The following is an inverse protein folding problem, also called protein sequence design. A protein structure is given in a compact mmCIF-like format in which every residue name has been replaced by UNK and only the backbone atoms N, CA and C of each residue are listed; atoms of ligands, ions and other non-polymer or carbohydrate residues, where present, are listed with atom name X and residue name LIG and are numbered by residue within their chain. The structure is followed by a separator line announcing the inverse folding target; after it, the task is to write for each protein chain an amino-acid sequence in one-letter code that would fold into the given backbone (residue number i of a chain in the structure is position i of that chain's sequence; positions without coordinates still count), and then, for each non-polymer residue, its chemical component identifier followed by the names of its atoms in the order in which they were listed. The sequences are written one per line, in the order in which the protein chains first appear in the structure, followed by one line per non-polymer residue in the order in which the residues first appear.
data_IF_642153353397
#
_entry.id   IF_642153353397
#
_cell.length_a   1.000
_cell.length_b   1.000
_cell.length_c   1.000
_cell.angle_alpha   90.00
_cell.angle_beta   90.00
_cell.angle_gamma   90.00
#
_symmetry.space_group_name_H-M   'P 1'
#
loop_
_entity.id
_entity.type
_entity.pdbx_description
1 polymer ?
#
# COMPACT_ATOMS: atom_id res chain seq x y z
N UNK A 1 -48.10 33.06 -6.58
CA UNK A 1 -47.56 33.61 -6.85
C UNK A 1 -46.56 34.28 -5.56
N UNK A 2 -45.01 34.20 -6.09
CA UNK A 2 -43.71 34.29 -4.30
C UNK A 2 -44.24 35.32 -3.89
N UNK A 3 -43.42 35.19 -2.24
CA UNK A 3 -42.72 35.70 -2.33
C UNK A 3 -41.88 35.31 -0.78
N UNK A 4 -40.43 34.65 -0.43
CA UNK A 4 -40.19 34.86 0.25
C UNK A 4 -39.03 36.24 1.03
N UNK A 5 -39.33 36.24 2.48
CA UNK A 5 -38.13 37.09 3.53
C UNK A 5 -37.33 36.36 4.53
N UNK A 6 -36.08 35.95 3.98
CA UNK A 6 -35.32 35.61 5.00
C UNK A 6 -34.82 36.94 5.58
N UNK A 7 -34.64 36.79 6.73
CA UNK A 7 -33.68 37.81 7.92
C UNK A 7 -32.92 36.97 8.92
N UNK A 8 -31.41 36.48 8.99
CA UNK A 8 -30.66 35.98 10.11
C UNK A 8 -30.50 37.33 11.29
N UNK A 9 -29.12 36.25 12.06
CA UNK A 9 -28.83 35.47 13.06
C UNK A 9 -28.89 36.16 14.40
N UNK A 10 -29.32 34.78 14.89
CA UNK A 10 -29.35 34.81 16.15
C UNK A 10 -27.88 34.31 17.21
N UNK A 11 -27.03 34.63 18.03
CA UNK A 11 -25.95 34.11 18.66
C UNK A 11 -26.43 32.70 19.24
N UNK A 12 -25.52 31.82 19.45
CA UNK A 12 -25.70 30.50 19.80
C UNK A 12 -23.92 30.60 20.44
N UNK A 13 -23.51 30.85 21.84
CA UNK A 13 -22.11 30.69 22.03
C UNK A 13 -21.74 29.27 22.00
N UNK A 14 -20.44 28.96 21.64
CA UNK A 14 -20.02 27.91 21.83
C UNK A 14 -19.92 27.03 23.42
N UNK A 15 -20.14 25.62 23.06
CA UNK A 15 -19.79 24.89 24.74
C UNK A 15 -21.21 23.79 24.92
N UNK A 16 -21.60 23.03 23.71
CA UNK A 16 -21.89 21.66 24.44
C UNK A 16 -20.79 20.90 23.42
N UNK A 17 -20.21 20.48 23.59
CA UNK A 17 -18.94 19.21 23.55
C UNK A 17 -20.19 17.62 24.17
N UNK A 18 -20.58 17.29 23.26
CA UNK A 18 -21.06 16.03 23.51
C UNK A 18 -20.26 15.02 23.38
N UNK A 19 -20.01 14.49 24.77
CA UNK A 19 -18.60 13.16 24.62
C UNK A 19 -19.26 12.34 23.86
N UNK A 20 -19.88 12.22 22.49
CA UNK A 20 -20.07 11.66 21.97
C UNK A 20 -19.17 11.05 20.88
N UNK A 21 -18.59 10.11 20.16
CA UNK A 21 -17.78 9.83 19.30
C UNK A 21 -18.68 9.84 18.07
N UNK A 22 -18.31 10.18 17.25
CA UNK A 22 -18.68 9.93 15.77
C UNK A 22 -19.29 9.00 15.26
N UNK A 23 -20.57 8.52 14.72
CA UNK A 23 -21.31 7.77 13.72
C UNK A 23 -21.85 8.10 12.49
N UNK A 24 -20.67 7.26 11.82
CA UNK A 24 -21.24 7.02 10.30
C UNK A 24 -21.64 6.03 10.15
N UNK A 25 -23.19 5.49 9.60
CA UNK A 25 -23.34 4.27 9.01
C UNK A 25 -23.79 4.38 7.49
N UNK A 26 -23.74 5.42 6.90
CA UNK A 26 -24.32 5.75 5.38
C UNK A 26 -23.07 6.51 4.61
N UNK A 27 -22.59 6.16 3.93
CA UNK A 27 -21.35 7.37 2.58
C UNK A 27 -22.34 8.20 2.61
N UNK A 28 -21.56 9.30 2.39
CA UNK A 28 -21.97 10.29 1.55
C UNK A 28 -22.04 9.89 -0.05
N UNK A 29 -22.48 10.53 -0.69
CA UNK A 29 -22.27 10.24 -2.29
C UNK A 29 -20.61 10.32 -2.62
N UNK A 30 -19.65 9.65 -3.03
CA UNK A 30 -18.79 9.80 -3.62
C UNK A 30 -18.20 10.96 -4.61
N UNK A 31 -17.06 11.45 -4.23
CA UNK A 31 -16.76 12.59 -5.46
C UNK A 31 -16.46 11.48 -6.95
N UNK A 32 -17.07 12.16 -7.72
CA UNK A 32 -16.85 11.33 -8.81
C UNK A 32 -15.55 11.61 -9.77
N UNK A 33 -15.66 10.05 -10.39
CA UNK A 33 -14.10 9.52 -10.95
C UNK A 33 -14.22 10.57 -11.79
N UNK A 34 -12.97 11.14 -11.96
CA UNK A 34 -12.69 12.25 -13.37
C UNK A 34 -12.11 11.61 -14.44
N UNK A 35 -11.25 10.51 -13.89
CA UNK A 35 -10.35 10.26 -15.23
C UNK A 35 -10.48 8.48 -15.16
N UNK A 36 -10.49 8.32 -16.57
CA UNK A 36 -10.34 6.79 -16.82
C UNK A 36 -8.69 5.90 -16.29
N UNK A 37 -8.78 4.71 -15.67
CA UNK A 37 -7.89 4.32 -15.95
C UNK A 37 -6.97 4.18 -14.36
N UNK A 38 -6.29 3.07 -14.20
CA UNK A 38 -5.43 3.42 -12.78
C UNK A 38 -4.27 4.54 -12.85
N UNK A 39 -4.27 5.16 -11.84
CA UNK A 39 -3.47 6.65 -12.33
C UNK A 39 -1.75 6.23 -12.93
N UNK A 40 -1.74 6.91 -13.81
CA UNK A 40 -0.51 6.45 -14.88
C UNK A 40 0.38 6.65 -13.79
N UNK A 41 1.01 5.09 -13.38
CA UNK A 41 1.81 4.90 -12.51
C UNK A 41 3.29 5.20 -12.54
N UNK A 42 3.49 6.87 -12.21
CA UNK A 42 4.94 7.49 -12.52
C UNK A 42 5.92 6.59 -11.75
N UNK A 43 7.22 5.43 -12.31
CA UNK A 43 7.99 5.14 -12.06
C UNK A 43 8.71 6.23 -10.45
N UNK A 44 8.89 5.57 -9.34
CA UNK A 44 9.46 6.10 -8.52
C UNK A 44 11.54 6.14 -8.48
N UNK A 45 11.80 6.81 -7.59
CA UNK A 45 13.16 6.89 -7.51
C UNK A 45 13.72 5.68 -7.13
N UNK A 46 12.95 5.15 -6.44
CA UNK A 46 13.62 3.52 -5.65
C UNK A 46 13.29 2.81 -7.63
N UNK A 47 12.66 2.75 -8.56
CA UNK A 47 12.21 2.31 -9.26
C UNK A 47 13.21 2.32 -10.47
N UNK A 48 13.26 3.61 -10.85
CA UNK A 48 14.40 4.24 -11.39
C UNK A 48 15.61 3.53 -11.58
N UNK A 49 16.25 3.60 -10.11
CA UNK A 49 17.19 3.51 -9.32
C UNK A 49 17.55 1.57 -10.09
N UNK A 50 16.67 0.99 -9.53
CA UNK A 50 16.17 -0.72 -9.84
C UNK A 50 17.03 -0.55 -10.66
N UNK A 51 15.80 -0.32 -12.09
CA UNK A 51 16.14 -0.65 -13.58
C UNK A 51 17.55 -0.35 -14.19
N UNK A 52 18.12 1.10 -13.39
CA UNK A 52 19.35 1.70 -13.41
C UNK A 52 20.62 0.37 -13.40
N UNK A 53 20.52 -0.01 -12.14
CA UNK A 53 21.45 -0.94 -11.36
C UNK A 53 21.36 -2.14 -11.79
N UNK A 54 20.01 -2.70 -12.41
CA UNK A 54 19.75 -4.07 -13.24
C UNK A 54 20.80 -4.15 -14.52
N UNK A 55 20.62 -2.67 -15.42
CA UNK A 55 21.42 -2.74 -16.49
C UNK A 55 22.83 -2.66 -16.16
N UNK A 56 22.98 -2.01 -15.41
CA UNK A 56 24.95 -1.79 -14.82
C UNK A 56 25.56 -3.61 -14.65
N UNK A 57 24.64 -4.19 -13.59
CA UNK A 57 24.71 -5.27 -13.93
C UNK A 57 25.18 -6.32 -14.86
N UNK A 58 23.51 -6.34 -15.93
CA UNK A 58 23.92 -7.08 -17.02
C UNK A 58 25.18 -6.50 -17.48
N UNK A 59 25.89 -5.50 -18.14
CA UNK A 59 26.46 -4.81 -18.92
C UNK A 59 27.91 -5.41 -18.23
N UNK A 60 28.11 -5.78 -16.78
CA UNK A 60 29.48 -6.03 -15.41
C UNK A 60 29.18 -7.61 -16.07
N UNK A 61 28.17 -8.03 -16.23
CA UNK A 61 28.26 -10.21 -16.03
C UNK A 61 29.28 -10.40 -16.25
N UNK A 62 29.97 -10.04 -17.35
CA UNK A 62 31.33 -11.01 -17.98
C UNK A 62 32.53 -11.45 -16.39
N UNK A 63 32.79 -9.57 -16.32
CA UNK A 63 33.87 -10.00 -15.38
C UNK A 63 33.26 -9.96 -13.83
N UNK A 64 31.65 -9.86 -13.60
CA UNK A 64 31.42 -10.42 -11.99
C UNK A 64 31.08 -12.11 -11.94
N UNK A 65 31.17 -12.41 -13.30
CA UNK A 65 31.28 -13.95 -13.47
C UNK A 65 32.89 -14.77 -12.95
N UNK A 66 33.46 -14.00 -13.65
CA UNK A 66 34.85 -14.09 -13.28
C UNK A 66 35.31 -13.97 -12.15
N UNK A 67 34.64 -13.23 -11.28
CA UNK A 67 35.16 -12.62 -9.69
C UNK A 67 34.21 -14.07 -9.05
N UNK A 68 33.00 -14.40 -9.44
CA UNK A 68 32.51 -15.14 -8.68
C UNK A 68 33.28 -16.44 -8.83
N UNK A 69 33.93 -16.94 -9.56
CA UNK A 69 34.22 -18.54 -10.19
C UNK A 69 35.64 -18.37 -9.60
N UNK A 70 36.82 -16.98 -10.00
CA UNK A 70 37.93 -17.12 -9.70
C UNK A 70 38.14 -16.85 -8.13
N UNK A 71 37.20 -16.06 -7.33
CA UNK A 71 37.05 -16.11 -6.16
C UNK A 71 36.01 -17.11 -4.93
N UNK A 72 36.09 -18.01 -5.46
CA UNK A 72 35.46 -18.99 -4.88
C UNK A 72 35.84 -19.00 -3.41
N UNK A 73 34.89 -19.10 -2.17
CA UNK A 73 34.93 -18.69 -0.54
C UNK A 73 35.98 -17.03 -0.35
N UNK A 74 35.70 -16.60 -1.50
CA UNK A 74 36.34 -15.20 -0.89
C UNK A 74 35.60 -13.92 -1.49
N UNK A 75 34.87 -14.48 -2.45
CA UNK A 75 33.70 -13.17 -3.11
C UNK A 75 32.26 -13.47 -2.38
N UNK A 76 31.96 -12.33 -1.49
CA UNK A 76 30.86 -11.84 -0.72
C UNK A 76 29.74 -11.28 -1.62
N UNK A 77 29.47 -10.97 -2.61
CA UNK A 77 28.22 -10.30 -3.60
C UNK A 77 28.90 -8.88 -3.88
N UNK A 78 27.79 -8.28 -4.69
CA UNK A 78 27.99 -6.69 -4.68
C UNK A 78 26.86 -6.18 -4.16
N UNK A 79 27.10 -4.80 -3.95
CA UNK A 79 25.94 -4.34 -3.42
C UNK A 79 25.67 -2.74 -4.38
N UNK A 80 24.76 -2.65 -4.93
CA UNK A 80 24.62 -1.24 -5.21
C UNK A 80 24.76 -0.14 -4.94
N UNK A 81 25.15 0.39 -4.30
CA UNK A 81 25.02 1.89 -3.29
C UNK A 81 24.91 2.83 -4.22
N UNK A 82 23.82 3.74 -3.64
CA UNK A 82 23.24 4.76 -4.35
C UNK A 82 23.58 6.44 -3.14
N UNK A 83 24.20 7.23 -3.89
CA UNK A 83 23.94 8.58 -3.46
C UNK A 83 23.07 9.80 -3.91
N UNK A 84 22.06 10.53 -2.64
CA UNK A 84 21.37 11.31 -3.97
C UNK A 84 22.37 12.51 -4.62
N UNK A 85 21.58 13.03 -5.57
CA UNK A 85 22.23 14.21 -6.31
C UNK A 85 21.45 14.45 -8.42
N UNK A 86 21.98 15.32 -8.31
CA UNK A 86 21.41 15.80 -9.85
C UNK A 86 22.00 14.83 -10.58
N UNK A 87 23.19 14.51 -10.43
CA UNK A 87 23.22 13.01 -11.80
C UNK A 87 22.67 11.87 -12.36
N UNK A 88 22.81 11.50 -13.16
CA UNK A 88 22.03 10.52 -13.60
C UNK A 88 20.64 10.74 -14.17
N UNK A 89 20.35 11.69 -14.71
CA UNK A 89 18.78 12.23 -14.42
C UNK A 89 18.08 12.84 -13.41
N UNK A 90 18.74 12.66 -12.22
CA UNK A 90 18.16 13.01 -11.10
C UNK A 90 18.44 12.06 -10.09
N UNK A 91 18.74 10.67 -10.25
CA UNK A 91 18.84 9.43 -9.91
C UNK A 91 20.09 9.66 -8.93
N UNK A 92 20.70 10.72 -8.95
CA UNK A 92 22.15 10.46 -8.04
C UNK A 92 23.46 9.88 -8.79
N UNK A 93 24.24 9.55 -7.85
CA UNK A 93 25.58 8.30 -8.39
C UNK A 93 25.24 7.02 -8.03
N UNK A 94 25.72 6.24 -7.99
CA UNK A 94 25.94 4.79 -7.64
C UNK A 94 27.54 4.44 -7.91
N UNK A 95 27.75 3.50 -6.93
CA UNK A 95 28.91 2.39 -6.75
C UNK A 95 28.82 1.18 -6.62
N UNK A 96 29.32 0.48 -7.36
CA UNK A 96 28.90 -1.24 -6.71
C UNK A 96 30.27 -1.41 -6.26
N UNK A 97 29.48 -2.09 -4.57
CA UNK A 97 30.70 -2.25 -3.59
C UNK A 97 30.73 -3.79 -3.38
N UNK A 98 32.27 -4.25 -3.59
CA UNK A 98 32.26 -5.59 -3.95
C UNK A 98 33.00 -6.33 -2.75
N UNK A 99 32.14 -7.07 -2.08
CA UNK A 99 32.47 -7.77 -0.88
C UNK A 99 33.89 -8.77 -0.77
N UNK A 100 34.52 -8.58 0.07
CA UNK A 100 35.74 -9.63 -0.09
C UNK A 100 36.22 -10.29 1.35
N UNK A 101 35.99 -11.43 1.34
CA UNK A 101 36.36 -12.00 2.80
C UNK A 101 37.80 -11.35 3.12
N UNK A 102 38.66 -11.63 2.22
CA UNK A 102 40.43 -11.18 2.11
C UNK A 102 40.44 -10.28 1.18
N UNK A 103 41.61 -9.63 1.77
CA UNK A 103 42.17 -8.51 0.54
C UNK A 103 41.49 -7.97 -0.13
N UNK A 104 40.58 -7.79 -0.28
CA UNK A 104 39.12 -7.16 -1.05
C UNK A 104 39.87 -5.80 -2.21
N UNK A 105 41.28 -4.86 -1.75
CA UNK A 105 41.78 -4.06 -3.07
C UNK A 105 42.44 -4.97 -4.20
N UNK A 106 43.24 -6.21 -3.38
CA UNK A 106 44.20 -7.01 -4.34
C UNK A 106 42.95 -7.74 -5.14
N UNK A 107 42.02 -8.68 -4.80
CA UNK A 107 41.35 -9.30 -5.45
C UNK A 107 40.22 -8.41 -6.53
N UNK A 108 39.96 -7.31 -6.35
CA UNK A 108 39.31 -6.82 -7.28
C UNK A 108 40.17 -5.93 -8.37
N UNK A 109 41.27 -5.77 -8.03
CA UNK A 109 42.12 -5.28 -9.19
C UNK A 109 42.30 -6.28 -10.25
N UNK A 110 42.35 -7.65 -9.82
CA UNK A 110 42.57 -8.70 -10.67
C UNK A 110 41.61 -8.81 -12.00
N UNK A 111 40.44 -8.36 -11.94
CA UNK A 111 39.30 -8.38 -12.85
C UNK A 111 38.75 -7.08 -13.35
N UNK A 112 39.49 -6.10 -12.08
CA UNK A 112 39.14 -4.48 -12.94
C UNK A 112 40.19 -3.41 -12.55
N UNK A 113 40.12 -2.66 -13.01
CA UNK A 113 40.29 -1.06 -12.73
C UNK A 113 39.46 0.11 -12.68
N UNK A 114 38.29 -0.08 -13.11
CA UNK A 114 36.79 0.89 -13.54
C UNK A 114 36.71 1.08 -11.73
N UNK A 115 36.26 2.58 -12.22
CA UNK A 115 35.85 3.39 -10.58
C UNK A 115 34.90 3.02 -9.91
N UNK A 116 34.26 2.36 -11.01
CA UNK A 116 32.62 2.52 -10.37
C UNK A 116 32.91 1.03 -9.41
N UNK A 117 33.39 0.52 -9.36
CA UNK A 117 33.90 -0.69 -7.91
C UNK A 117 34.50 0.00 -7.41
N UNK A 118 34.04 -0.40 -5.70
CA UNK A 118 34.81 -0.09 -4.82
C UNK A 118 34.94 -1.57 -4.16
N UNK A 119 35.88 -2.00 -3.69
CA UNK A 119 36.10 -3.35 -2.36
C UNK A 119 36.31 -3.06 -1.69
N UNK A 120 35.22 -3.79 -0.64
CA UNK A 120 35.00 -3.48 0.65
C UNK A 120 35.50 -4.96 1.14
N UNK A 121 35.38 -4.88 2.78
CA UNK A 121 35.50 -5.96 3.32
C UNK A 121 33.87 -6.89 3.73
N UNK A 122 34.11 -8.35 3.72
CA UNK A 122 32.79 -8.97 3.95
C UNK A 122 32.96 -9.84 5.32
N UNK A 123 32.22 -9.92 5.77
CA UNK A 123 32.64 -10.98 7.11
C UNK A 123 32.05 -12.38 6.70
N UNK A 124 31.32 -12.47 5.98
CA UNK A 124 31.16 -13.90 4.49
C UNK A 124 31.24 -13.90 3.20
N UNK A 125 31.38 -15.24 2.60
CA UNK A 125 31.38 -15.35 1.24
C UNK A 125 30.15 -15.49 1.22
N UNK A 126 30.11 -15.46 -0.41
CA UNK A 126 29.08 -16.39 -1.46
C UNK A 126 28.57 -17.11 -0.93
N UNK A 127 29.35 -18.47 -0.55
CA UNK A 127 29.11 -19.84 -0.38
C UNK A 127 27.98 -19.63 0.81
N UNK A 128 28.30 -18.84 1.99
CA UNK A 128 27.51 -18.17 3.11
C UNK A 128 26.26 -18.11 2.83
N UNK A 129 25.75 -17.09 2.00
CA UNK A 129 25.18 -16.17 1.81
C UNK A 129 23.36 -16.97 2.15
N UNK A 130 22.91 -18.05 1.23
CA UNK A 130 21.72 -18.00 1.44
C UNK A 130 21.86 -18.92 3.03
N UNK A 131 22.64 -19.40 3.88
CA UNK A 131 22.71 -19.69 5.68
C UNK A 131 22.74 -18.64 6.33
N UNK A 132 23.51 -17.63 6.22
CA UNK A 132 23.27 -16.49 6.96
C UNK A 132 22.15 -16.13 6.37
N UNK A 133 21.64 -15.22 5.78
CA UNK A 133 20.31 -14.66 5.66
C UNK A 133 19.37 -15.25 6.30
N UNK A 134 19.19 -16.70 5.80
CA UNK A 134 17.88 -17.25 6.86
C UNK A 134 18.41 -17.11 8.23
N UNK A 135 19.45 -17.66 8.48
CA UNK A 135 20.06 -17.52 10.48
C UNK A 135 19.31 -16.45 10.68
N UNK A 136 19.67 -15.41 9.51
CA UNK A 136 19.21 -13.72 10.62
C UNK A 136 18.03 -13.83 10.68
N UNK A 137 16.96 -13.88 9.36
CA UNK A 137 15.68 -13.77 9.32
C UNK A 137 14.94 -14.47 10.53
N UNK A 138 15.28 -15.52 10.29
CA UNK A 138 15.23 -16.59 11.84
C UNK A 138 15.37 -15.79 13.23
N UNK A 139 16.45 -15.37 13.23
CA UNK A 139 16.64 -14.71 14.64
C UNK A 139 16.28 -13.09 14.51
N UNK A 140 15.77 -12.55 13.42
CA UNK A 140 14.97 -11.73 13.50
C UNK A 140 13.41 -12.06 13.86
N UNK A 141 12.96 -12.95 13.13
CA UNK A 141 11.36 -13.54 13.26
C UNK A 141 11.01 -13.27 11.95
N UNK A 142 10.28 -14.52 11.71
CA UNK A 142 9.68 -14.37 9.79
C UNK A 142 8.72 -13.62 9.71
N UNK A 143 8.02 -13.09 10.87
CA UNK A 143 6.94 -12.33 10.40
C UNK A 143 7.41 -10.33 10.25
N UNK A 144 9.03 -9.97 10.55
CA UNK A 144 9.51 -9.07 10.52
C UNK A 144 10.64 -9.21 9.23
N UNK A 145 11.15 -10.11 9.10
CA UNK A 145 12.30 -10.31 8.26
C UNK A 145 11.98 -11.07 7.40
N UNK A 146 11.99 -11.43 5.59
CA UNK A 146 12.18 -12.41 5.01
C UNK A 146 13.63 -12.26 3.91
N UNK A 147 14.33 -13.18 3.84
CA UNK A 147 15.58 -13.26 3.02
C UNK A 147 15.19 -13.25 1.45
N UNK A 148 16.27 -12.38 1.26
CA UNK A 148 16.48 -12.22 -0.73
C UNK A 148 17.89 -12.39 -1.01
N UNK A 149 17.95 -12.96 -1.93
CA UNK A 149 18.98 -12.98 -2.87
C UNK A 149 19.12 -13.13 -4.18
N UNK A 150 20.13 -12.31 -5.11
CA UNK A 150 20.37 -11.80 -6.80
C UNK A 150 21.30 -13.06 -6.49
N UNK A 151 21.74 -12.71 -8.16
CA UNK A 151 22.35 -14.04 -8.56
C UNK A 151 24.01 -13.35 -7.99
N UNK A 152 24.23 -12.29 -8.50
CA UNK A 152 25.49 -11.62 -8.30
C UNK A 152 25.75 -10.71 -7.24
N UNK A 153 24.32 -10.41 -6.59
CA UNK A 153 24.28 -9.46 -4.90
C UNK A 153 24.81 -10.25 -3.67
N UNK A 154 25.14 -9.12 -2.83
CA UNK A 154 24.96 -9.76 -1.82
C UNK A 154 23.66 -9.90 -0.91
N UNK A 155 23.44 -11.00 -0.24
CA UNK A 155 22.35 -11.03 0.48
C UNK A 155 21.61 -10.07 0.98
N UNK A 156 20.19 -9.72 1.16
CA UNK A 156 19.32 -9.24 1.39
C UNK A 156 18.25 -9.38 2.86
N UNK A 157 17.96 -8.85 3.30
CA UNK A 157 16.39 -8.99 4.53
C UNK A 157 15.62 -7.61 3.61
N UNK A 158 14.38 -8.13 3.56
CA UNK A 158 13.37 -7.34 3.55
C UNK A 158 12.62 -6.99 4.80
N UNK A 159 12.83 -6.01 5.45
CA UNK A 159 12.60 -5.28 6.62
C UNK A 159 11.31 -4.88 6.84
N UNK A 160 10.05 -5.62 7.67
CA UNK A 160 8.67 -4.90 7.20
C UNK A 160 8.44 -4.04 8.18
N UNK A 161 9.13 -3.78 9.33
CA UNK A 161 9.09 -2.63 10.41
C UNK A 161 9.71 -1.17 10.11
N UNK A 162 9.51 -0.26 11.07
CA UNK A 162 10.03 1.17 10.51
C UNK A 162 11.60 0.71 10.97
N UNK A 163 12.72 1.17 10.18
CA UNK A 163 13.55 1.52 10.47
C UNK A 163 14.42 1.59 11.82
N UNK A 164 13.76 3.07 12.65
CA UNK A 164 13.89 3.32 14.21
C UNK A 164 13.72 1.98 15.02
N UNK A 165 12.43 1.66 14.73
CA UNK A 165 11.60 -0.03 15.53
C UNK A 165 12.71 -1.03 15.31
N UNK A 166 13.41 -1.42 13.95
CA UNK A 166 14.97 -2.43 13.77
C UNK A 166 15.84 -2.05 14.72
N UNK A 167 16.15 -0.67 14.29
CA UNK A 167 17.25 -0.13 15.01
C UNK A 167 17.16 -0.28 17.02
N UNK A 168 15.94 -0.05 17.02
CA UNK A 168 16.07 -0.38 18.80
C UNK A 168 16.04 -1.64 18.89
N UNK A 169 15.40 -2.42 18.39
CA UNK A 169 15.73 -3.70 18.84
C UNK A 169 16.47 -4.44 18.42
N UNK A 170 17.39 -3.78 17.54
CA UNK A 170 18.76 -4.37 17.49
C UNK A 170 20.16 -3.80 18.42
N UNK A 171 19.58 -2.78 18.93
CA UNK A 171 19.88 -2.14 19.95
C UNK A 171 20.22 -2.99 21.56
N UNK A 172 19.12 -3.41 22.07
CA UNK A 172 18.33 -3.99 23.01
C UNK A 172 18.79 -5.35 22.68
N UNK A 173 19.03 -5.75 21.73
CA UNK A 173 19.20 -7.65 21.25
C UNK A 173 20.51 -7.53 21.50
N UNK A 174 21.49 -6.32 21.53
CA UNK A 174 22.74 -6.47 20.92
C UNK A 174 22.89 -7.04 19.91
N UNK A 175 22.58 -6.97 18.49
CA UNK A 175 22.71 -7.50 17.35
C UNK A 175 24.31 -6.61 16.79
N UNK A 176 24.86 -7.33 16.41
CA UNK A 176 26.00 -7.33 15.36
C UNK A 176 25.79 -8.12 14.16
N UNK A 177 24.64 -7.04 13.29
CA UNK A 177 24.60 -7.43 11.93
C UNK A 177 25.51 -7.72 11.05
N UNK A 178 26.05 -8.54 10.23
CA UNK A 178 27.14 -8.42 9.06
C UNK A 178 26.90 -7.64 8.22
N UNK A 179 28.42 -6.98 7.64
CA UNK A 179 28.05 -6.36 6.96
C UNK A 179 27.88 -6.24 5.52
N UNK A 180 28.12 -7.34 4.94
CA UNK A 180 27.57 -7.63 3.55
C UNK A 180 26.33 -8.09 3.86
N UNK A 181 25.81 -8.58 5.06
CA UNK A 181 23.80 -8.53 5.08
C UNK A 181 23.08 -7.26 4.74
N UNK A 182 22.52 -6.79 3.62
CA UNK A 182 22.16 -5.54 3.01
C UNK A 182 20.65 -5.48 3.64
N UNK A 183 20.28 -4.63 4.77
CA UNK A 183 18.50 -4.49 5.06
C UNK A 183 17.92 -3.72 4.48
N UNK A 184 16.85 -4.30 3.68
CA UNK A 184 15.89 -2.89 3.48
C UNK A 184 14.60 -2.72 3.81
N UNK A 185 14.88 -1.62 4.50
CA UNK A 185 13.50 -1.25 4.94
C UNK A 185 12.78 -1.25 3.79
N UNK A 186 11.61 -1.15 3.82
CA UNK A 186 10.35 -0.76 3.06
C UNK A 186 9.91 1.03 3.53
N UNK A 187 10.33 1.88 2.16
CA UNK A 187 9.56 2.84 2.83
C UNK A 187 7.76 3.06 2.98
N UNK A 188 7.36 1.85 3.14
CA UNK A 188 6.24 1.79 3.08
C UNK A 188 5.91 1.45 4.63
N UNK A 189 6.80 0.91 5.44
CA UNK A 189 6.87 0.86 6.46
C UNK A 189 7.30 2.38 7.44
N UNK A 190 7.28 3.26 6.70
CA UNK A 190 7.37 4.59 7.61
C UNK A 190 6.58 5.80 6.84
N UNK A 191 5.31 5.59 7.60
CA UNK A 191 4.63 6.30 7.27
C UNK A 191 4.79 7.81 7.68
N UNK A 192 4.37 8.48 6.75
CA UNK A 192 5.26 10.32 7.28
C UNK A 192 3.89 11.17 7.77
N UNK A 193 2.92 10.66 7.59
CA UNK A 193 1.53 11.30 8.10
C UNK A 193 1.23 10.58 9.11
N UNK A 194 0.14 11.47 10.30
CA UNK A 194 -0.02 10.44 11.05
C UNK A 194 -1.76 9.97 11.12
N UNK A 195 -1.67 8.69 11.48
CA UNK A 195 -2.99 7.97 11.22
C UNK A 195 -4.38 8.67 11.44
N UNK A 196 -4.53 9.12 12.58
CA UNK A 196 -5.47 9.98 13.00
C UNK A 196 -5.18 11.51 13.35
N UNK A 197 -5.34 12.85 12.13
CA UNK A 197 -5.18 14.00 12.52
C UNK A 197 -5.26 14.32 13.66
N UNK A 198 -4.68 15.54 14.41
CA UNK A 198 -5.51 16.62 15.69
C UNK A 198 -7.00 16.51 15.79
N UNK A 199 -6.99 17.08 14.41
CA UNK A 199 -8.47 17.64 14.62
C UNK A 199 -9.57 16.65 14.15
N UNK A 200 -9.41 15.14 14.25
CA UNK A 200 -10.03 14.36 14.27
C UNK A 200 -10.14 13.09 15.99
N UNK A 201 -9.15 13.52 16.39
CA UNK A 201 -8.81 12.56 17.72
C UNK A 201 -9.88 12.71 18.46
N UNK A 202 -10.81 14.10 18.55
CA UNK A 202 -12.19 14.21 19.65
C UNK A 202 -13.24 13.39 18.88
N UNK A 203 -13.05 12.88 17.06
CA UNK A 203 -14.51 12.05 17.35
C UNK A 203 -13.76 10.86 16.88
N UNK A 204 -12.83 10.26 16.79
CA UNK A 204 -12.33 9.09 16.68
C UNK A 204 -11.95 8.17 17.64
N UNK A 205 -12.91 7.08 18.38
CA UNK A 205 -11.58 6.76 19.53
C UNK A 205 -10.58 6.01 19.44
N UNK A 206 -10.64 4.97 18.39
CA UNK A 206 -9.03 4.20 17.69
C UNK A 206 -9.58 3.82 16.01
N UNK A 207 -8.10 4.26 15.31
CA UNK A 207 -7.74 3.98 14.78
C UNK A 207 -7.04 2.63 13.87
N UNK A 208 -7.96 1.35 14.30
CA UNK A 208 -6.55 0.42 14.37
C UNK A 208 -6.10 0.20 13.44
N UNK A 209 -4.53 -0.17 13.30
CA UNK A 209 -3.72 -0.55 12.26
C UNK A 209 -3.07 -1.81 12.76
N UNK A 210 -1.77 -1.92 11.91
CA UNK A 210 -1.05 -3.36 11.64
C UNK A 210 0.07 -2.37 11.75
N UNK A 211 0.96 -2.99 12.56
CA UNK A 211 2.34 -2.05 13.43
C UNK A 211 3.28 -2.84 12.47
N UNK A 212 3.08 -3.92 11.40
CA UNK A 212 4.37 -4.46 10.40
C UNK A 212 3.82 -4.59 8.95
N UNK A 213 4.03 -4.09 7.70
CA UNK A 213 3.75 -4.52 6.56
C UNK A 213 2.89 -5.48 6.42
N UNK A 214 1.80 -5.24 5.59
CA UNK A 214 1.34 -7.19 5.34
C UNK A 214 2.26 -7.39 4.59
N UNK A 215 2.49 -9.26 4.39
CA UNK A 215 2.77 -10.11 3.62
C UNK A 215 2.10 -10.24 2.39
N UNK A 216 3.22 -11.07 1.35
CA UNK A 216 2.22 -11.38 0.25
C UNK A 216 0.49 -11.83 0.30
N UNK A 217 0.01 -11.35 0.24
CA UNK A 217 -1.56 -11.48 0.28
C UNK A 217 -2.14 -12.09 -0.77
N UNK A 218 -2.87 -12.98 -1.00
CA UNK A 218 -3.80 -13.39 -1.74
C UNK A 218 -4.34 -12.68 -2.85
N UNK A 219 -4.64 -13.24 -3.88
CA UNK A 219 -5.29 -12.02 -4.82
C UNK A 219 -6.93 -12.21 -4.57
N UNK A 220 -7.63 -12.06 -3.85
CA UNK A 220 -9.07 -12.02 -3.53
C UNK A 220 -9.02 -11.18 -2.96
N UNK A 221 -10.39 -10.83 -3.46
CA UNK A 221 -11.19 -9.52 -3.62
C UNK A 221 -12.72 -9.59 -2.68
N UNK A 222 -12.80 -8.77 -1.73
CA UNK A 222 -14.14 -8.79 -1.25
C UNK A 222 -14.75 -7.52 -1.03
N UNK A 223 -16.01 -7.17 -0.69
CA UNK A 223 -16.28 -5.81 -0.99
C UNK A 223 -17.40 -5.74 0.16
N UNK A 224 -17.01 -4.49 0.87
CA UNK A 224 -18.26 -4.61 1.58
C UNK A 224 -17.99 -3.23 2.49
N UNK A 225 -18.76 -2.29 3.53
CA UNK A 225 -18.90 -1.19 3.95
C UNK A 225 -18.09 -0.68 5.02
N UNK A 226 -17.29 0.17 5.37
CA UNK A 226 -16.55 0.68 6.76
C UNK A 226 -16.87 1.38 7.05
N UNK A 227 -17.92 1.07 8.34
CA UNK A 227 -19.06 1.87 9.16
C UNK A 227 -18.16 2.30 10.21
N UNK A 228 -18.59 3.92 10.88
CA UNK A 228 -18.14 4.04 12.33
C UNK A 228 -19.19 4.15 13.26
N UNK A 229 -19.20 3.72 14.29
CA UNK A 229 -20.31 3.41 15.30
C UNK A 229 -19.22 3.59 16.70
N UNK A 230 -19.80 5.15 16.79
CA UNK A 230 -19.08 5.31 18.63
C UNK A 230 -17.71 5.74 18.54
N UNK A 231 -17.18 5.94 17.24
CA UNK A 231 -16.06 6.43 17.05
C UNK A 231 -14.76 5.23 16.80
N UNK A 232 -15.76 3.88 16.97
CA UNK A 232 -15.18 2.72 16.63
C UNK A 232 -15.13 2.26 15.18
N UNK A 233 -14.59 1.32 14.22
CA UNK A 233 -14.51 0.96 12.93
C UNK A 233 -15.08 -0.15 12.54
N UNK A 234 -16.06 -0.78 12.11
CA UNK A 234 -16.36 -2.10 12.22
C UNK A 234 -17.22 -2.36 10.35
N UNK A 235 -16.64 -3.95 9.81
CA UNK A 235 -16.81 -4.19 8.68
C UNK A 235 -18.25 -4.35 8.71
N UNK A 236 -18.93 -3.44 7.98
CA UNK A 236 -21.05 -3.95 8.02
C UNK A 236 -21.13 -4.89 7.30
N UNK A 237 -21.61 -6.02 8.11
CA UNK A 237 -21.61 -7.64 6.92
C UNK A 237 -22.77 -8.04 7.30
N UNK A 238 -23.46 -8.50 6.49
CA UNK A 238 -24.87 -9.16 6.66
C UNK A 238 -25.21 -10.24 7.78
N UNK A 239 -25.25 -9.69 9.14
CA UNK A 239 -25.08 -10.08 10.40
C UNK A 239 -26.13 -9.33 11.65
N UNK A 240 -25.78 -9.94 12.69
CA UNK A 240 -25.89 -8.91 14.01
C UNK A 240 -24.79 -8.97 14.51
N UNK A 241 -23.65 -9.52 14.15
CA UNK A 241 -22.08 -9.72 14.56
C UNK A 241 -20.87 -9.07 14.03
N UNK A 242 -21.09 -7.75 13.58
CA UNK A 242 -20.27 -6.90 12.53
C UNK A 242 -18.88 -7.23 13.50
N UNK A 243 -17.90 -7.24 12.34
CA UNK A 243 -16.52 -7.58 12.97
C UNK A 243 -16.18 -6.17 13.46
N UNK A 244 -15.16 -5.68 14.25
CA UNK A 244 -14.02 -4.43 14.24
C UNK A 244 -13.05 -4.46 13.00
N UNK A 245 -12.98 -3.47 12.14
CA UNK A 245 -11.82 -3.24 11.14
C UNK A 245 -10.72 -2.87 11.60
N UNK A 246 -9.35 -3.69 11.12
CA UNK A 246 -7.82 -3.19 11.20
C UNK A 246 -7.50 -3.13 10.25
N UNK A 247 -6.74 -2.23 9.51
CA UNK A 247 -6.11 -1.91 9.22
C UNK A 247 -4.94 -1.49 8.34
N UNK A 248 -4.00 -1.68 6.95
CA UNK A 248 -2.71 -1.97 7.12
C UNK A 248 -2.16 -0.63 7.50
N UNK A 249 -1.10 -0.96 7.86
CA UNK A 249 -0.12 -0.03 8.38
C UNK A 249 0.09 1.43 7.24
N UNK A 250 0.09 1.39 6.59
CA UNK A 250 -0.05 2.95 5.76
C UNK A 250 -1.07 3.28 5.46
N UNK A 251 -2.16 2.79 6.01
CA UNK A 251 -3.76 3.70 5.86
C UNK A 251 -3.85 4.71 7.29
N UNK A 252 -4.47 5.68 6.78
CA UNK A 252 -4.50 6.56 7.92
C UNK A 252 -6.15 7.29 7.18
N UNK A 253 -6.71 8.17 8.30
CA UNK A 253 -8.21 9.26 7.98
C UNK A 253 -8.08 10.51 8.03
N UNK A 254 -8.65 11.23 7.62
CA UNK A 254 -8.84 12.47 7.12
C UNK A 254 -9.98 12.93 6.82
N UNK A 255 -10.52 14.50 6.97
CA UNK A 255 -11.46 15.49 6.18
C UNK A 255 -10.88 15.42 4.69
N UNK A 256 -12.14 15.33 3.89
CA UNK A 256 -12.44 15.59 2.37
C UNK A 256 -12.70 16.95 2.90
N UNK A 257 -12.52 17.40 1.02
CA UNK A 257 -13.03 19.14 1.09
C UNK A 257 -14.09 19.34 1.14
N UNK A 258 -15.39 17.91 1.24
CA UNK A 258 -16.62 18.00 1.21
C UNK A 258 -16.81 17.72 2.98
N UNK A 259 -16.15 17.73 3.43
CA UNK A 259 -16.00 17.17 4.86
C UNK A 259 -16.53 16.04 5.98
N UNK A 260 -16.09 15.29 4.61
CA UNK A 260 -16.87 13.83 4.56
C UNK A 260 -15.52 12.77 5.47
N UNK A 261 -15.44 12.23 6.12
CA UNK A 261 -14.63 11.18 6.78
C UNK A 261 -14.16 10.21 5.59
N UNK A 262 -12.96 10.25 5.51
CA UNK A 262 -12.39 9.69 4.03
C UNK A 262 -10.97 8.71 4.99
N UNK A 263 -10.67 7.62 4.33
CA UNK A 263 -9.24 6.60 4.20
C UNK A 263 -8.32 7.59 3.13
N UNK A 264 -7.05 7.65 3.67
CA UNK A 264 -6.16 8.02 2.96
C UNK A 264 -4.90 7.05 3.00
N UNK A 265 -3.65 7.38 1.83
CA UNK A 265 -2.44 6.90 2.69
C UNK A 265 -1.77 7.63 3.48
N UNK A 266 -0.78 7.11 4.11
CA UNK A 266 -0.11 7.92 5.16
C UNK A 266 1.02 8.26 4.28
N UNK A 267 1.65 8.06 3.31
CA UNK A 267 2.65 8.40 2.57
C UNK A 267 1.81 9.78 1.80
N UNK A 268 2.46 10.88 2.00
CA UNK A 268 2.40 11.93 1.55
C UNK A 268 2.78 12.86 -0.10
N UNK A 269 3.78 11.75 -0.36
CA UNK A 269 3.93 11.51 -1.85
C UNK A 269 2.49 10.59 -2.84
N UNK A 270 1.82 9.87 -1.85
CA UNK A 270 0.71 9.69 -2.53
C UNK A 270 -0.50 9.67 -2.64
N UNK A 271 -0.82 10.35 -3.55
CA UNK A 271 -2.59 10.96 -3.94
C UNK A 271 -3.52 10.20 -3.99
N UNK A 272 -3.50 8.80 -4.16
CA UNK A 272 -4.47 7.88 -4.16
C UNK A 272 -5.56 8.15 -3.16
N UNK A 273 -6.92 8.68 -3.83
CA UNK A 273 -7.95 8.64 -2.61
C UNK A 273 -8.30 7.48 -2.17
N UNK A 274 -8.33 7.58 -1.33
CA UNK A 274 -9.14 5.70 -0.58
C UNK A 274 -10.82 6.01 -0.72
N UNK A 275 -11.24 5.18 -0.44
CA UNK A 275 -13.21 5.28 -0.15
C UNK A 275 -13.54 6.29 1.23
N UNK A 276 -14.23 6.46 1.38
CA UNK A 276 -15.18 6.94 2.26
C UNK A 276 -15.99 6.01 3.46
N UNK A 277 -15.22 6.62 4.51
CA UNK A 277 -16.41 6.01 5.54
C UNK A 277 -18.18 5.81 5.20
N UNK A 278 -18.27 4.38 5.57
CA UNK A 278 -19.63 4.21 5.12
C UNK A 278 -19.64 3.70 3.96
N UNK A 279 -19.10 4.00 2.52
CA UNK A 279 -19.08 3.56 1.53
C UNK A 279 -18.58 2.31 1.01
N UNK A 280 -19.02 1.55 0.29
CA UNK A 280 -18.84 0.28 -0.21
C UNK A 280 -16.93 0.35 -0.51
N UNK A 281 -16.45 -0.55 -0.24
CA UNK A 281 -14.91 -0.74 -0.79
C UNK A 281 -14.73 -1.73 -0.83
N UNK A 282 -13.64 -2.35 -1.92
CA UNK A 282 -12.49 -3.36 -2.15
C UNK A 282 -11.97 -3.55 -0.74
N UNK A 283 -11.97 -4.27 -0.42
CA UNK A 283 -11.56 -5.03 1.40
C UNK A 283 -10.24 -5.69 1.01
N UNK A 284 -10.17 -6.40 0.08
CA UNK A 284 -9.14 -7.40 -0.73
C UNK A 284 -9.27 -8.61 0.05
N UNK A 285 -8.21 -9.47 0.26
CA UNK A 285 -8.01 -10.49 1.40
C UNK A 285 -8.36 -10.49 2.99
N UNK A 286 -9.50 -10.91 3.56
CA UNK A 286 -9.65 -10.74 4.91
C UNK A 286 -9.31 -11.70 6.00
N UNK A 287 -8.67 -11.54 6.67
CA UNK A 287 -8.49 -12.32 7.81
C UNK A 287 -8.30 -12.20 9.35
N UNK A 288 -9.39 -12.68 10.09
CA UNK A 288 -9.55 -12.97 11.56
C UNK A 288 -8.22 -12.76 12.20
N UNK A 289 -8.35 -11.82 13.29
CA UNK A 289 -7.02 -11.55 14.02
C UNK A 289 -7.25 -12.40 15.41
N UNK A 290 -6.45 -13.48 15.61
CA UNK A 290 -6.31 -14.34 16.55
C UNK A 290 -6.26 -13.60 17.75
N UNK A 291 -5.25 -12.59 17.84
CA UNK A 291 -4.63 -11.89 18.82
C UNK A 291 -4.47 -10.51 18.63
N UNK A 292 -5.82 -9.57 18.93
CA UNK A 292 -6.56 -8.36 18.62
C UNK A 292 -5.37 -7.70 19.53
N UNK A 293 -4.69 -6.23 19.55
CA UNK A 293 -4.31 -5.81 20.21
C UNK A 293 -5.45 -5.00 21.95
N UNK A 294 -5.05 -4.80 22.71
CA UNK A 294 -5.44 -4.90 23.60
C UNK A 294 -6.02 -3.06 23.89
N UNK A 295 -5.20 -2.45 23.16
CA UNK A 295 -5.85 -1.06 23.52
C UNK A 295 -7.21 -0.68 22.38
N UNK A 296 -7.20 -1.54 21.27
CA UNK A 296 -8.24 -1.61 20.31
C UNK A 296 -9.49 -2.63 21.32
N UNK A 297 -9.35 -3.44 22.17
CA UNK A 297 -10.56 -3.78 22.80
C UNK A 297 -10.74 -3.34 23.84
N UNK A 298 -9.82 -2.27 24.06
CA UNK A 298 -10.76 -1.31 26.00
C UNK A 298 -10.64 -0.10 24.67
N UNK A 299 -10.19 -0.19 23.72
CA UNK A 299 -11.61 1.28 23.29
C UNK A 299 -12.45 0.94 22.86
N UNK A 300 -12.77 0.17 21.98
CA UNK A 300 -14.41 -0.65 21.33
C UNK A 300 -14.55 -1.45 21.97
N UNK A 301 -14.65 -1.99 22.48
CA UNK A 301 -15.31 -3.50 23.29
C UNK A 301 -14.41 -4.56 22.67
N UNK A 302 -14.98 -6.20 23.35
CA UNK A 302 -14.88 -7.16 22.88
C UNK A 302 -15.68 -7.53 21.49
N UNK A 303 -14.96 -7.47 20.52
CA UNK A 303 -16.09 -8.05 19.31
C UNK A 303 -14.81 -9.13 18.45
N UNK A 304 -14.97 -10.03 17.12
CA UNK A 304 -13.71 -10.21 16.64
C UNK A 304 -13.35 -9.01 15.47
N UNK A 305 -12.05 -9.22 15.33
CA UNK A 305 -11.24 -8.54 14.78
C UNK A 305 -10.85 -8.78 13.38
N UNK A 306 -11.03 -8.34 12.26
CA UNK A 306 -10.78 -8.19 10.98
C UNK A 306 -9.99 -7.69 10.51
N UNK A 307 -8.64 -8.51 10.01
CA UNK A 307 -7.34 -7.36 9.13
C UNK A 307 -8.13 -7.33 7.51
N UNK A 308 -8.22 -6.15 6.63
CA UNK A 308 -8.31 -6.05 5.35
C UNK A 308 -6.94 -5.49 4.88
N UNK A 309 -6.48 -5.83 3.58
CA UNK A 309 -5.19 -5.34 2.60
C UNK A 309 -5.38 -3.89 1.52
N UNK A 310 -7.06 -3.57 1.44
CA UNK A 310 -7.11 -2.60 1.01
C UNK A 310 -8.27 -1.94 1.21
N UNK A 311 -8.55 -0.59 0.99
CA UNK A 311 -9.43 0.29 0.95
C UNK A 311 -9.87 1.25 -0.47
N UNK A 312 -9.43 0.48 -1.46
CA UNK A 312 -10.14 1.26 -2.88
C UNK A 312 -11.73 1.12 -2.76
N UNK A 313 -12.29 2.37 -3.11
CA UNK A 313 -13.53 2.18 -3.49
C UNK A 313 -13.79 1.49 -4.80
N UNK A 314 -14.80 0.88 -3.99
CA UNK A 314 -15.76 -0.36 -4.95
C UNK A 314 -16.27 -0.16 -6.08
N UNK A 315 -16.62 1.13 -6.22
CA UNK A 315 -17.18 1.90 -7.72
C UNK A 315 -15.55 1.93 -8.56
N UNK A 316 -15.39 1.38 -9.58
CA UNK A 316 -14.85 1.37 -10.41
C UNK A 316 -13.05 0.89 -10.19
N UNK A 317 -13.55 -0.42 -9.55
CA UNK A 317 -12.05 -1.47 -8.95
C UNK A 317 -12.31 -2.40 -9.94
N UNK A 318 -10.84 -3.45 -10.28
CA UNK A 318 -11.29 -4.47 -11.32
C UNK A 318 -11.69 -3.80 -12.78
N UNK A 319 -11.08 -3.07 -12.93
CA UNK A 319 -10.87 -2.76 -15.05
C UNK A 319 -12.01 -2.24 -15.35
N UNK A 320 -13.53 -2.06 -14.50
CA UNK A 320 -14.67 -1.40 -14.87
C UNK A 320 -13.95 0.40 -15.75
N UNK A 321 -13.10 0.96 -15.00
CA UNK A 321 -13.07 1.79 -16.00
C UNK A 321 -12.66 1.68 -17.84
N UNK A 322 -11.30 0.63 -17.34
CA UNK A 322 -10.97 0.47 -18.74
C UNK A 322 -12.04 -0.66 -19.72
N UNK A 323 -13.33 -0.78 -19.37
CA UNK A 323 -14.20 -1.11 -20.09
C UNK A 323 -15.06 0.32 -20.68
N UNK A 324 -15.25 1.54 -19.81
CA UNK A 324 -15.67 2.29 -20.00
C UNK A 324 -15.09 3.01 -20.93
N UNK A 325 -13.80 3.05 -21.08
CA UNK A 325 -13.23 3.55 -22.23
C UNK A 325 -13.69 2.77 -23.18
N UNK A 326 -13.43 1.77 -23.44
CA UNK A 326 -13.78 0.46 -25.10
C UNK A 326 -15.36 1.32 -25.29
N UNK A 327 -16.46 1.30 -24.26
CA UNK A 327 -17.44 1.56 -24.69
C UNK A 327 -17.88 2.84 -25.10
N UNK A 328 -16.92 3.86 -24.49
CA UNK A 328 -17.11 5.30 -24.90
C UNK A 328 -17.07 5.48 -26.86
N UNK A 329 -15.60 4.59 -26.95
CA UNK A 329 -15.75 4.74 -28.51
C UNK A 329 -16.69 4.11 -29.86
N UNK A 330 -17.21 3.23 -28.68
CA UNK A 330 -18.30 2.69 -29.71
C UNK A 330 -19.73 3.51 -29.82
N UNK A 331 -20.16 3.43 -28.39
CA UNK A 331 -21.44 4.16 -28.41
C UNK A 331 -21.40 6.19 -28.67
N UNK A 332 -19.57 6.23 -29.29
CA UNK A 332 -19.92 7.72 -29.72
C UNK A 332 -19.36 8.83 -28.37
N UNK A 333 -19.26 8.46 -27.49
CA UNK A 333 -19.32 9.29 -26.47
C UNK A 333 -18.01 9.77 -26.03
N UNK A 334 -17.87 10.92 -25.80
CA UNK A 334 -16.44 11.45 -25.57
C UNK A 334 -15.88 11.03 -24.03
N UNK A 335 -14.89 10.99 -23.36
CA UNK A 335 -14.12 10.21 -22.39
C UNK A 335 -14.97 11.19 -21.19
N UNK A 336 -15.21 12.41 -21.24
CA UNK A 336 -16.07 13.17 -20.12
C UNK A 336 -17.31 12.68 -19.84
N UNK A 337 -18.13 12.54 -20.83
CA UNK A 337 -19.81 12.03 -21.06
C UNK A 337 -19.50 10.16 -20.66
N UNK A 338 -18.78 9.89 -21.11
CA UNK A 338 -18.98 8.28 -20.49
C UNK A 338 -18.61 8.40 -19.16
N UNK A 339 -17.32 9.40 -18.48
CA UNK A 339 -17.50 9.28 -17.22
C UNK A 339 -18.33 9.81 -16.59
N UNK A 340 -19.20 10.59 -16.67
CA UNK A 340 -20.39 11.08 -16.24
C UNK A 340 -21.44 10.37 -16.06
N UNK A 341 -22.07 9.67 -17.23
CA UNK A 341 -22.82 8.56 -17.07
C UNK A 341 -22.51 7.17 -16.05
N UNK A 342 -21.19 6.85 -16.18
CA UNK A 342 -21.07 5.49 -14.97
C UNK A 342 -20.86 6.20 -13.94
N UNK A 343 -20.38 7.05 -13.96
CA UNK A 343 -20.31 7.90 -11.69
C UNK A 343 -21.91 8.08 -11.44
N UNK A 344 -22.96 8.62 -12.50
CA UNK A 344 -23.95 8.54 -12.03
C UNK A 344 -24.87 7.07 -11.57
N UNK A 345 -24.22 6.38 -12.53
CA UNK A 345 -25.18 4.77 -12.19
C UNK A 345 -24.31 4.73 -11.05
N UNK A 346 -23.17 4.35 -10.78
CA UNK A 346 -22.48 3.93 -9.60
C UNK A 346 -23.08 4.64 -8.36
N UNK A 347 -23.07 5.85 -8.71
CA UNK A 347 -23.66 6.57 -7.34
C UNK A 347 -25.15 6.12 -6.73
N UNK A 348 -25.87 5.88 -8.02
CA UNK A 348 -27.86 5.03 -7.82
C UNK A 348 -27.30 3.88 -7.93
N UNK A 349 -26.03 2.74 -7.77
CA UNK A 349 -26.04 1.88 -7.38
C UNK A 349 -25.80 1.32 -5.62
N UNK A 350 -25.00 2.37 -5.41
CA UNK A 350 -24.11 2.77 -3.88
C UNK A 350 -25.35 3.12 -2.81
N UNK A 351 -26.45 4.27 -3.79
CA UNK A 351 -27.64 4.65 -2.57
C UNK A 351 -28.32 3.63 -2.67
N UNK A 352 -28.21 2.64 -3.65
CA UNK A 352 -29.52 1.61 -3.73
C UNK A 352 -29.42 0.64 -2.56
N UNK A 353 -27.89 0.23 -2.75
CA UNK A 353 -27.25 -0.80 -1.49
C UNK A 353 -27.50 -0.53 -0.62
N UNK A 354 -27.01 0.86 -0.08
CA UNK A 354 -26.92 1.63 1.58
C UNK A 354 -28.49 1.37 2.04
N UNK A 355 -29.91 1.87 1.15
CA UNK A 355 -31.05 2.11 1.36
C UNK A 355 -31.40 0.48 1.95
N UNK A 356 -31.10 -0.76 1.17
CA UNK A 356 -31.54 -1.95 1.12
C UNK A 356 -30.49 -2.09 2.85
N UNK A 357 -29.54 -1.96 3.00
CA UNK A 357 -28.54 -2.62 4.04
C UNK A 357 -29.27 -1.55 5.22
N UNK A 358 -29.56 -0.33 5.01
CA UNK A 358 -29.58 0.26 6.40
C UNK A 358 -31.36 0.21 6.93
N UNK A 359 -31.85 0.11 5.36
CA UNK A 359 -33.43 0.83 5.73
C UNK A 359 -34.12 -0.65 5.47
N UNK A 360 -33.42 -1.79 4.88
CA UNK A 360 -34.63 -3.16 5.17
C UNK A 360 -35.05 -3.11 3.80
N UNK A 361 -34.43 -2.59 2.74
CA UNK A 361 -34.81 -1.80 1.06
C UNK A 361 -34.64 -3.18 0.36
N UNK A 362 -35.59 -3.43 -0.41
CA UNK A 362 -35.64 -5.12 -1.28
C UNK A 362 -35.51 -4.50 -2.83
N UNK A 363 -35.15 -3.34 -2.94
CA UNK A 363 -35.21 -2.93 -4.35
C UNK A 363 -33.68 -3.83 -5.26
N UNK A 364 -34.64 -4.37 -6.32
CA UNK A 364 -33.34 -5.06 -7.44
C UNK A 364 -32.15 -4.28 -8.14
N UNK A 365 -31.09 -4.89 -7.36
CA UNK A 365 -30.07 -3.83 -7.94
C UNK A 365 -29.84 -4.47 -9.18
N UNK A 366 -29.83 -3.55 -10.07
CA UNK A 366 -29.22 -3.56 -11.43
C UNK A 366 -27.60 -3.09 -11.29
N UNK A 367 -27.06 -4.04 -11.75
CA UNK A 367 -25.49 -3.61 -11.82
C UNK A 367 -25.01 -2.96 -13.16
N UNK A 368 -24.39 -1.50 -12.70
CA UNK A 368 -23.53 -0.55 -13.45
C UNK A 368 -22.92 -1.49 -14.49
N UNK A 369 -21.89 -2.39 -13.99
CA UNK A 369 -21.19 -2.80 -15.15
C UNK A 369 -22.20 -3.82 -16.42
N UNK A 370 -23.58 -3.99 -15.93
CA UNK A 370 -24.14 -4.70 -17.00
C UNK A 370 -24.82 -4.22 -18.14
N UNK A 371 -25.10 -2.13 -17.09
CA UNK A 371 -25.74 -1.34 -18.31
C UNK A 371 -24.35 -0.76 -18.89
N UNK A 372 -23.75 -0.35 -18.44
CA UNK A 372 -22.51 0.20 -18.79
C UNK A 372 -21.87 -0.79 -20.55
N UNK A 373 -21.83 -2.17 -20.61
CA UNK A 373 -22.05 -2.64 -21.48
C UNK A 373 -20.59 -3.70 -21.60
N UNK A 374 -20.14 -3.66 -20.36
CA UNK A 374 -18.82 -4.45 -20.03
C UNK A 374 -19.55 -5.84 -20.70
N UNK A 375 -18.75 -6.25 -22.04
CA UNK A 375 -18.87 -7.13 -22.31
C UNK A 375 -18.65 -9.04 -21.23
N UNK A 376 -19.38 -10.01 -20.97
CA UNK A 376 -18.80 -10.52 -20.15
C UNK A 376 -18.26 -11.61 -20.60
N UNK A 377 -17.48 -11.20 -21.49
CA UNK A 377 -16.45 -12.75 -22.03
C UNK A 377 -15.53 -11.33 -23.19
N UNK A 378 -14.43 -12.03 -23.14
CA UNK A 378 -13.33 -11.38 -24.21
C UNK A 378 -13.97 -11.57 -25.54
N UNK A 379 -13.97 -10.74 -26.67
CA UNK A 379 -14.58 -11.30 -27.92
C UNK A 379 -13.92 -11.90 -28.22
N UNK A 380 -14.57 -13.02 -29.08
CA UNK A 380 -14.14 -14.69 -29.44
C UNK A 380 -13.59 -14.08 -31.16
N UNK A 381 -12.24 -14.36 -30.89
CA UNK A 381 -11.80 -13.54 -32.36
C UNK A 381 -12.06 -13.75 -33.94
N UNK A 382 -13.20 -13.40 -34.52
CA UNK A 382 -13.89 -13.71 -35.32
C UNK A 382 -12.88 -14.56 -36.98
N UNK A 383 -13.48 -15.42 -36.61
CA UNK A 383 -12.14 -16.59 -38.08
C UNK A 383 -11.46 -17.36 -37.40
N UNK A 384 -11.27 -18.24 -36.85
CA UNK A 384 -10.51 -19.43 -37.02
C UNK A 384 -11.43 -20.79 -37.05
N UNK A 385 -12.56 -21.00 -38.55
CA UNK A 385 -13.29 -22.02 -38.92
C UNK A 385 -12.36 -23.36 -39.36
#
# INVERSE_FOLDING_TARGET
MLLAACSAPGDASPTKTSNSYETVLEAPPYTPITRLGPEPYTPTVHDRRWQFADRLEHQHLPMLRRLKAGEIGNFGGIEWRWADGPQSGGLGTVTGIVYFVNKPTSSLRRYTDNTLFQPARGDFARTDQDRVARDWAERIGQDIASPGFGNMDAPWLDIRISRNEFEAMRDERGWDVPTNLILKVSHWAEPDLPAVPDNLKASIRYLPAETVLAGPTPDIATYDAIVLRDGCFFIDEDGEDDPLAMFPLGIGIYRDDEGHLAFRSRHSGQTTRLARVGSRMQLGSRSEVSDPPDALIAACGQHRVVTVNSLNQAAGYGGVWHAVKENAARDGLNEAEAMAQANACLLEQEKLLADNRLRGGNAELTWCEMIMHIPPTPPTLPGTG
#
